data_IF_708726012868
#
_entry.id   IF_708726012868
#
_cell.length_a   1.000
_cell.length_b   1.000
_cell.length_c   1.000
_cell.angle_alpha   90.00
_cell.angle_beta   90.00
_cell.angle_gamma   90.00
#
_symmetry.space_group_name_H-M   'P 1'
#
loop_
_entity.id
_entity.type
_entity.pdbx_description
1 polymer ?
#
# COMPACT_ATOMS: atom_id res chain seq x y z
N UNK A 1 9.28 35.28 10.11
CA UNK A 1 8.67 33.64 9.80
C UNK A 1 6.82 34.03 10.11
N UNK A 2 5.98 34.66 9.47
CA UNK A 2 4.12 34.69 9.71
C UNK A 2 3.71 33.84 9.99
N UNK A 3 2.95 34.18 10.65
CA UNK A 3 1.78 33.08 11.07
C UNK A 3 1.23 32.32 9.96
N UNK A 4 1.16 32.71 9.15
CA UNK A 4 0.85 32.39 7.80
C UNK A 4 1.69 31.09 7.41
N UNK A 5 2.86 31.65 6.93
CA UNK A 5 4.31 30.52 6.73
C UNK A 5 3.81 29.67 8.09
N UNK A 6 3.87 29.38 9.53
CA UNK A 6 4.28 28.60 10.33
C UNK A 6 2.33 27.75 9.73
N UNK A 7 1.35 27.94 9.57
CA UNK A 7 0.41 27.53 9.29
C UNK A 7 0.47 26.51 8.15
N UNK A 8 0.99 26.80 6.93
CA UNK A 8 1.69 25.96 5.94
C UNK A 8 2.45 24.62 6.00
N UNK A 9 3.21 24.94 7.07
CA UNK A 9 4.50 24.01 7.41
C UNK A 9 3.66 23.00 8.59
N UNK A 10 2.85 23.83 9.55
CA UNK A 10 1.89 22.66 10.20
C UNK A 10 1.47 22.04 9.13
N UNK A 11 0.27 22.29 8.42
CA UNK A 11 -0.32 21.52 7.60
C UNK A 11 0.63 20.73 6.57
N UNK A 12 1.50 21.02 6.04
CA UNK A 12 2.55 20.11 5.51
C UNK A 12 2.94 18.72 6.09
N UNK A 13 3.51 19.27 7.54
CA UNK A 13 3.86 18.45 8.26
C UNK A 13 2.87 17.16 8.74
N UNK A 14 1.36 17.49 9.01
CA UNK A 14 -0.10 16.88 9.39
C UNK A 14 0.04 15.83 7.59
N UNK A 15 -0.33 16.33 6.79
CA UNK A 15 -0.28 15.43 5.52
C UNK A 15 0.71 14.27 5.31
N UNK A 16 2.01 15.00 5.48
CA UNK A 16 3.35 14.09 5.58
C UNK A 16 3.11 13.03 6.88
N UNK A 17 3.07 13.37 7.88
CA UNK A 17 2.44 12.01 8.91
C UNK A 17 1.38 11.63 8.69
N UNK A 18 0.33 11.66 8.09
CA UNK A 18 -0.98 11.07 7.63
C UNK A 18 -0.57 9.99 6.22
N UNK A 19 0.36 10.99 5.73
CA UNK A 19 0.72 9.45 4.69
C UNK A 19 1.64 8.48 4.98
N UNK A 20 2.69 8.96 5.58
CA UNK A 20 3.66 8.11 6.12
C UNK A 20 2.61 6.19 7.19
N UNK A 21 1.54 7.39 7.96
CA UNK A 21 1.16 6.32 8.70
C UNK A 21 0.17 5.53 7.92
N UNK A 22 -0.58 5.93 6.62
CA UNK A 22 -1.21 5.30 5.77
C UNK A 22 -0.20 3.92 5.11
N UNK A 23 0.60 4.29 4.29
CA UNK A 23 2.02 2.99 4.17
C UNK A 23 1.91 2.15 4.95
N UNK A 24 2.43 3.02 6.66
CA UNK A 24 3.07 1.39 7.12
C UNK A 24 1.53 0.66 7.50
N UNK A 25 0.58 1.05 7.46
CA UNK A 25 -0.43 0.65 7.86
C UNK A 25 -1.54 -0.30 7.06
N UNK A 26 -1.24 0.44 5.45
CA UNK A 26 -1.35 -0.80 4.71
C UNK A 26 -0.30 -1.94 4.31
N UNK A 27 0.66 -1.96 4.65
CA UNK A 27 1.51 -2.46 4.20
C UNK A 27 1.67 -3.37 5.11
N UNK A 28 1.35 -3.41 6.33
CA UNK A 28 0.77 -4.45 7.26
C UNK A 28 -0.26 -5.53 7.06
N UNK A 29 -1.63 -4.11 6.13
CA UNK A 29 -2.40 -5.29 5.66
C UNK A 29 -2.02 -6.10 4.85
N UNK A 30 -1.06 -5.73 3.54
CA UNK A 30 -0.37 -6.51 2.29
C UNK A 30 0.78 -7.95 2.79
N UNK A 31 1.06 -7.27 4.06
CA UNK A 31 1.80 -8.62 4.55
C UNK A 31 1.24 -9.55 5.42
N UNK A 32 -0.42 -9.09 5.83
CA UNK A 32 -1.16 -10.02 6.17
C UNK A 32 -2.06 -10.84 5.34
N UNK A 33 -2.12 -10.09 4.45
CA UNK A 33 -2.73 -10.93 2.71
C UNK A 33 -1.84 -11.77 2.01
N UNK A 34 -0.52 -11.73 2.07
CA UNK A 34 0.49 -12.11 1.59
C UNK A 34 0.77 -13.42 1.81
N UNK A 35 0.96 -13.15 3.83
CA UNK A 35 1.44 -14.53 4.51
C UNK A 35 0.25 -15.43 4.15
N UNK A 36 -1.45 -14.94 4.50
CA UNK A 36 -2.16 -16.02 4.40
C UNK A 36 -2.51 -16.37 3.00
N UNK A 37 -1.90 -15.62 1.66
CA UNK A 37 -1.94 -16.17 0.61
C UNK A 37 -1.58 -18.22 0.25
N UNK A 38 -2.71 -18.60 -0.24
CA UNK A 38 -2.51 -19.90 -0.87
C UNK A 38 -2.76 -19.93 -2.33
N UNK A 39 -1.58 -20.52 -3.24
CA UNK A 39 -1.72 -19.94 -4.32
C UNK A 39 -2.94 -21.40 -5.42
N UNK A 40 -2.90 -22.34 -4.41
CA UNK A 40 -4.38 -23.29 -4.36
C UNK A 40 -5.32 -22.81 -4.58
N UNK A 41 -5.34 -22.16 -3.62
CA UNK A 41 -6.91 -21.43 -3.75
C UNK A 41 -6.55 -19.75 -3.35
N UNK A 42 -6.19 -19.00 -3.92
CA UNK A 42 -6.02 -17.58 -3.68
C UNK A 42 -7.81 -16.80 -2.82
N UNK A 43 -7.17 -15.94 -2.56
CA UNK A 43 -8.92 -14.80 -2.08
C UNK A 43 -8.82 -14.24 -3.41
N UNK A 44 -10.39 -14.64 -3.16
CA UNK A 44 -10.81 -13.04 -4.47
C UNK A 44 -10.56 -11.38 -4.16
N UNK A 45 -10.05 -11.19 -4.75
CA UNK A 45 -9.87 -9.73 -4.85
C UNK A 45 -10.75 -8.91 -4.18
N UNK A 46 -12.13 -9.16 -4.18
CA UNK A 46 -13.18 -8.30 -3.87
C UNK A 46 -12.71 -8.91 -1.60
N UNK A 47 -12.49 -9.50 -1.40
CA UNK A 47 -12.06 -9.84 0.65
C UNK A 47 -11.01 -9.28 0.52
N UNK A 48 -10.28 -8.83 -0.22
CA UNK A 48 -8.81 -8.45 -0.01
C UNK A 48 -9.23 -6.65 0.37
N UNK A 49 -9.82 -6.02 -0.81
CA UNK A 49 -10.36 -5.19 -0.59
C UNK A 49 -11.46 -4.34 0.51
N UNK A 50 -12.22 -5.99 0.75
CA UNK A 50 -12.87 -5.45 2.06
C UNK A 50 -12.34 -5.86 3.40
N UNK A 51 -11.11 -6.40 3.84
CA UNK A 51 -10.36 -6.55 4.98
C UNK A 51 -9.95 -4.87 4.67
N UNK A 52 -9.64 -4.12 3.42
CA UNK A 52 -8.59 -3.11 3.60
C UNK A 52 -10.21 -2.07 4.46
N UNK A 53 -10.91 -2.22 3.79
CA UNK A 53 -12.06 -1.27 3.76
C UNK A 53 -12.86 -1.66 5.95
N UNK A 54 -12.21 -2.62 6.34
CA UNK A 54 -12.62 -2.90 7.28
C UNK A 54 -11.44 -2.17 8.37
N UNK A 55 -10.92 -2.00 7.49
CA UNK A 55 -9.05 -1.60 8.03
C UNK A 55 -9.01 -0.02 8.53
N UNK A 56 -10.16 0.51 8.21
CA UNK A 56 -10.91 2.09 7.91
C UNK A 56 -10.17 2.71 6.79
N UNK A 57 -9.63 2.19 5.78
CA UNK A 57 -9.33 3.05 4.51
C UNK A 57 -10.45 3.41 3.80
N UNK A 58 -10.61 4.40 3.22
CA UNK A 58 -11.83 4.89 2.53
C UNK A 58 -10.68 5.48 1.02
N UNK A 59 -10.06 4.75 -0.02
CA UNK A 59 -9.29 4.96 -0.86
C UNK A 59 -11.00 5.37 -2.08
N UNK A 60 -10.50 6.48 -2.95
CA UNK A 60 -11.29 7.01 -4.18
C UNK A 60 -11.91 5.63 -5.02
N UNK A 61 -10.71 4.83 -5.32
CA UNK A 61 -10.98 3.63 -6.14
C UNK A 61 -9.82 2.34 -5.81
N UNK A 62 -10.56 1.41 -6.10
CA UNK A 62 -9.57 0.03 -5.93
C UNK A 62 -9.03 -0.44 -7.54
N UNK A 63 -8.99 0.12 -8.39
CA UNK A 63 -9.12 -0.71 -9.52
C UNK A 63 -7.51 -1.26 -9.94
N UNK A 64 -6.67 -0.26 -9.43
CA UNK A 64 -5.47 -0.86 -9.83
C UNK A 64 -5.35 -2.17 -8.78
N UNK A 65 -5.51 -2.28 -7.66
CA UNK A 65 -5.37 -3.24 -6.61
C UNK A 65 -5.71 -4.67 -6.96
N UNK A 66 -7.29 -4.47 -7.79
CA UNK A 66 -8.19 -5.36 -7.98
C UNK A 66 -7.54 -5.75 -9.22
N UNK A 67 -6.97 -5.19 -10.14
CA UNK A 67 -6.29 -5.82 -11.47
C UNK A 67 -5.01 -6.61 -11.13
N UNK A 68 -4.14 -6.27 -10.10
CA UNK A 68 -3.02 -6.82 -9.52
C UNK A 68 -3.16 -7.86 -9.13
N UNK A 69 -4.01 -8.36 -8.00
CA UNK A 69 -4.79 -9.46 -7.44
C UNK A 69 -5.34 -10.29 -8.20
N UNK A 70 -6.25 -9.81 -9.62
CA UNK A 70 -6.70 -10.85 -10.01
C UNK A 70 -5.08 -11.83 -11.07
N UNK A 71 -4.73 -10.81 -11.53
CA UNK A 71 -3.46 -10.71 -12.68
C UNK A 71 -2.89 -12.18 -12.04
N UNK A 72 -1.78 -11.53 -10.70
CA UNK A 72 -1.45 -12.55 -9.90
C UNK A 72 -1.76 -14.43 -9.40
N UNK A 73 -3.51 -14.12 -9.39
CA UNK A 73 -4.12 -15.03 -8.85
C UNK A 73 -4.38 -16.55 -9.92
N UNK A 74 -4.52 -15.68 -11.08
CA UNK A 74 -3.97 -16.33 -12.74
C UNK A 74 -3.27 -16.92 -12.88
N UNK A 75 -1.85 -15.94 -12.44
CA UNK A 75 -0.15 -16.86 -12.53
C UNK A 75 -0.13 -17.47 -11.54
N UNK A 76 -0.89 -17.81 -10.45
CA UNK A 76 -0.46 -18.63 -9.90
C UNK A 76 0.23 -18.80 -8.85
N UNK A 77 1.06 -17.03 -8.65
CA UNK A 77 2.19 -16.10 -7.69
C UNK A 77 1.50 -15.89 -6.62
N UNK A 78 2.41 -15.61 -5.77
CA UNK A 78 1.68 -14.92 -4.21
C UNK A 78 2.15 -12.99 -4.39
N UNK A 79 1.13 -12.28 -3.96
CA UNK A 79 1.47 -11.11 -4.09
C UNK A 79 2.43 -10.07 -3.08
N UNK A 80 3.08 -9.28 -3.91
CA UNK A 80 4.46 -8.63 -3.26
C UNK A 80 3.46 -7.56 -2.35
N UNK A 81 3.42 -7.39 -0.96
CA UNK A 81 3.16 -6.41 -0.20
C UNK A 81 3.14 -5.04 -0.25
N UNK A 82 4.45 -4.38 -1.55
CA UNK A 82 4.60 -3.48 -1.78
C UNK A 82 4.07 -3.02 -3.18
N UNK A 83 3.69 -3.92 -3.71
CA UNK A 83 2.89 -3.53 -5.25
C UNK A 83 1.26 -3.30 -5.03
N UNK A 84 1.13 -3.91 -3.73
CA UNK A 84 -0.60 -3.92 -3.19
C UNK A 84 -0.63 -2.35 -2.39
N UNK A 85 0.33 -1.72 -1.92
CA UNK A 85 0.59 -0.95 -1.27
C UNK A 85 0.62 0.42 -2.57
N UNK A 86 1.37 -0.04 -3.27
CA UNK A 86 1.91 1.27 -4.70
C UNK A 86 0.38 1.66 -5.36
N UNK A 87 -0.36 0.12 -5.81
CA UNK A 87 -1.53 -0.15 -6.18
C UNK A 87 -2.73 0.84 -5.43
N UNK A 88 -2.47 1.23 -4.46
CA UNK A 88 -3.49 1.71 -3.31
C UNK A 88 -3.32 3.11 -3.18
N UNK A 89 -1.95 3.65 -3.24
CA UNK A 89 -1.53 4.80 -3.07
C UNK A 89 -0.30 5.27 -4.05
N UNK A 90 -0.89 5.61 -4.99
CA UNK A 90 0.47 5.67 -6.21
C UNK A 90 1.53 6.74 -6.04
N UNK A 91 0.63 7.99 -5.23
CA UNK A 91 1.68 8.95 -4.72
C UNK A 91 2.86 8.28 -3.89
N UNK A 92 2.88 7.31 -3.56
CA UNK A 92 3.72 6.43 -2.94
C UNK A 92 5.17 5.95 -3.45
N UNK A 93 4.83 6.27 -5.23
CA UNK A 93 5.79 5.58 -6.24
C UNK A 93 7.18 7.05 -6.01
N UNK A 94 6.72 7.70 -5.20
CA UNK A 94 7.80 8.75 -5.31
C UNK A 94 9.23 8.16 -4.04
N UNK A 95 10.56 8.81 -4.59
CA UNK A 95 11.97 8.66 -4.00
C UNK A 95 11.06 8.81 -2.30
N UNK A 96 10.70 9.89 -2.18
CA UNK A 96 10.56 10.22 -0.54
C UNK A 96 9.90 8.76 0.51
N UNK A 97 9.43 8.47 -0.17
CA UNK A 97 8.45 6.93 0.42
C UNK A 97 9.17 5.65 0.08
N UNK A 98 9.91 5.83 -0.70
CA UNK A 98 10.72 4.62 -0.98
C UNK A 98 11.38 3.45 0.17
N UNK A 99 11.45 4.05 0.81
CA UNK A 99 12.56 3.70 2.23
C UNK A 99 11.48 3.01 2.81
N UNK A 100 10.56 3.33 3.15
CA UNK A 100 9.34 2.62 3.70
C UNK A 100 8.45 1.51 2.76
N UNK A 101 9.01 1.44 1.62
CA UNK A 101 8.46 0.59 0.70
C UNK A 101 9.73 -1.04 0.35
N UNK A 102 10.74 -0.28 0.76
CA UNK A 102 11.93 -1.41 0.69
C UNK A 102 12.66 -2.41 1.35
N UNK A 103 11.19 -3.05 2.23
CA UNK A 103 12.02 -3.82 3.17
C UNK A 103 11.93 -5.22 2.95
N UNK A 104 11.27 -5.43 1.95
CA UNK A 104 10.88 -6.65 1.69
C UNK A 104 11.03 -7.34 -0.26
N UNK A 105 11.81 -6.16 -1.16
CA UNK A 105 12.45 -6.35 -2.31
C UNK A 105 13.67 -7.72 -2.19
N UNK A 106 13.40 -8.15 -2.80
CA UNK A 106 14.39 -8.96 -3.19
C UNK A 106 16.29 -8.50 -3.62
N UNK A 107 17.07 -8.48 -2.20
CA UNK A 107 18.62 -7.78 -2.87
C UNK A 107 18.48 -8.50 -4.22
N UNK A 108 18.11 -7.30 -5.79
CA UNK A 108 19.12 -8.49 -6.69
C UNK A 108 20.22 -7.90 -6.63
N UNK A 109 21.04 -8.97 -6.67
CA UNK A 109 22.40 -8.62 -6.24
C UNK A 109 22.98 -8.51 -7.86
N UNK A 110 23.68 -8.20 -8.45
CA UNK A 110 24.35 -7.32 -9.28
C UNK A 110 24.98 -9.13 -9.54
#
# INVERSE_FOLDING_TARGET
MTISQLRRRIDALKLKFARELAIIKLRRIAEDVTDDWTPSEPPEPSEVIQRIVKAGFRLPTFTRLHRYLDDVRRGGEVPYPNTMVLSLLPWAENDRYFPLLRWDLPSQTP
#
